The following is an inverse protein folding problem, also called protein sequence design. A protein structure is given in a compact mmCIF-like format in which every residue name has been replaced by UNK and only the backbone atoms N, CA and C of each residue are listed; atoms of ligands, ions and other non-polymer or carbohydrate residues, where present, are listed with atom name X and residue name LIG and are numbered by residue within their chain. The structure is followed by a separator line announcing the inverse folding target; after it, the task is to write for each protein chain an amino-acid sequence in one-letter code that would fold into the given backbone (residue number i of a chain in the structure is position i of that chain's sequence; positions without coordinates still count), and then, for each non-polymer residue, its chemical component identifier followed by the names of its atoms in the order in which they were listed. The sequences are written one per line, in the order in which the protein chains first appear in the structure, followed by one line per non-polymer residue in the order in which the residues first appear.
data_IF_936398662980
#
_entry.id   IF_936398662980
#
_cell.length_a   1.000
_cell.length_b   1.000
_cell.length_c   1.000
_cell.angle_alpha   90.00
_cell.angle_beta   90.00
_cell.angle_gamma   90.00
#
_symmetry.space_group_name_H-M   'P 1'
#
loop_
_entity.id
_entity.type
_entity.pdbx_description
1 polymer ?
#
# COMPACT_ATOMS: atom_id res chain seq x y z
N UNK A 1 24.38 -1.43 -9.51
CA UNK A 1 23.67 -2.60 -8.85
C UNK A 1 23.27 -2.44 -7.64
N UNK A 2 22.25 -0.97 -6.86
CA UNK A 2 22.86 -0.78 -5.66
C UNK A 2 21.61 -0.61 -4.78
N UNK A 3 20.48 -0.31 -5.52
CA UNK A 3 18.86 -0.31 -4.87
C UNK A 3 18.36 -1.07 -4.39
N UNK A 4 18.62 -2.58 -4.99
CA UNK A 4 17.90 -3.98 -4.45
C UNK A 4 18.09 -4.38 -3.28
N UNK A 5 19.66 -3.77 -3.16
CA UNK A 5 20.43 -4.41 -1.69
C UNK A 5 19.76 -3.42 -0.30
N UNK A 6 19.29 -2.47 -0.84
CA UNK A 6 19.08 -1.56 0.36
C UNK A 6 17.38 -1.50 0.56
N UNK A 7 16.38 -2.18 -0.16
CA UNK A 7 14.86 -2.31 0.28
C UNK A 7 14.84 -3.74 0.85
N UNK A 8 15.85 -4.06 0.44
CA UNK A 8 15.56 -6.09 1.12
C UNK A 8 16.56 -6.22 2.50
N UNK A 9 17.45 -4.72 3.04
CA UNK A 9 17.84 -4.78 4.86
C UNK A 9 16.65 -4.81 5.53
N UNK A 10 15.40 -4.32 5.29
CA UNK A 10 14.28 -4.21 6.09
C UNK A 10 13.19 -5.12 5.47
N UNK A 11 12.34 -5.66 6.68
CA UNK A 11 10.84 -6.11 6.34
C UNK A 11 10.12 -5.40 5.52
N UNK A 12 9.54 -6.14 4.48
CA UNK A 12 8.93 -5.11 2.95
C UNK A 12 7.57 -5.94 3.33
N UNK A 13 6.44 -5.08 3.24
CA UNK A 13 5.04 -4.94 3.41
C UNK A 13 4.42 -4.58 2.56
N UNK A 14 3.52 -5.17 1.57
CA UNK A 14 2.81 -5.00 0.65
C UNK A 14 1.02 -4.55 1.51
N UNK A 15 0.86 -2.98 1.37
CA UNK A 15 -0.04 -2.13 2.08
C UNK A 15 -0.77 -1.84 0.61
N UNK A 16 -2.16 -3.07 0.30
CA UNK A 16 -2.87 -2.67 -1.19
C UNK A 16 -3.98 -1.38 -0.46
N UNK A 17 -4.03 -1.08 0.42
CA UNK A 17 -5.45 -0.53 1.18
C UNK A 17 -6.81 -1.04 1.20
N UNK A 18 -7.37 -0.83 2.21
CA UNK A 18 -8.61 -1.70 2.44
C UNK A 18 -9.36 -1.64 1.22
N UNK A 19 -10.05 -0.17 0.53
CA UNK A 19 -10.39 -0.89 -0.86
C UNK A 19 -10.33 -1.70 -1.76
N UNK A 20 -8.67 -1.75 -2.54
CA UNK A 20 -8.61 -2.15 -3.19
C UNK A 20 -8.51 -3.82 -2.49
N UNK A 21 -8.42 -4.35 -1.19
CA UNK A 21 -8.57 -5.77 -0.60
C UNK A 21 -10.26 -6.30 -0.84
N UNK A 22 -10.64 -5.30 -0.77
CA UNK A 22 -12.73 -5.59 -0.29
C UNK A 22 -13.21 -5.89 -1.94
N UNK A 23 -12.46 -4.84 -2.99
CA UNK A 23 -13.02 -4.99 -4.05
C UNK A 23 -12.71 -5.77 -5.02
N UNK A 24 -11.29 -5.74 -5.02
CA UNK A 24 -10.26 -6.32 -5.97
C UNK A 24 -9.48 -7.48 -5.22
N UNK A 25 -9.94 -8.17 -4.30
CA UNK A 25 -8.88 -9.08 -3.65
C UNK A 25 -7.96 -10.19 -5.17
N UNK A 26 -8.91 -10.68 -6.08
CA UNK A 26 -7.97 -11.11 -7.19
C UNK A 26 -7.09 -10.14 -7.61
N UNK A 27 -7.16 -9.25 -7.91
CA UNK A 27 -6.22 -8.15 -8.32
C UNK A 27 -5.24 -7.67 -7.20
N UNK A 28 -5.13 -7.67 -5.99
CA UNK A 28 -4.47 -7.66 -4.37
C UNK A 28 -3.59 -9.01 -4.58
N UNK A 29 -4.21 -10.28 -5.21
CA UNK A 29 -3.35 -11.48 -5.45
C UNK A 29 -2.03 -11.32 -6.03
N UNK A 30 -2.17 -10.89 -7.14
CA UNK A 30 -1.84 -10.55 -8.88
C UNK A 30 -0.39 -9.14 -8.38
N UNK A 31 -0.83 -8.39 -7.82
CA UNK A 31 0.09 -7.70 -7.36
C UNK A 31 0.88 -8.26 -5.90
N UNK A 32 0.58 -8.62 -5.30
CA UNK A 32 1.29 -9.80 -4.04
C UNK A 32 2.09 -10.52 -4.90
N UNK A 33 1.73 -11.53 -5.66
CA UNK A 33 2.42 -12.51 -6.19
C UNK A 33 3.40 -11.98 -6.97
N UNK A 34 3.59 -10.80 -7.96
CA UNK A 34 4.85 -9.85 -8.62
C UNK A 34 5.47 -9.55 -7.55
N UNK A 35 4.98 -8.79 -6.53
CA UNK A 35 6.48 -8.14 -5.32
C UNK A 35 7.08 -9.76 -4.42
N UNK A 36 6.23 -10.84 -4.31
CA UNK A 36 6.45 -11.57 -3.96
C UNK A 36 8.15 -12.28 -4.64
N UNK A 37 7.47 -12.48 -6.15
CA UNK A 37 8.59 -12.81 -7.04
C UNK A 37 10.09 -12.00 -7.45
N UNK A 38 9.78 -10.76 -6.94
CA UNK A 38 10.89 -9.43 -7.03
C UNK A 38 11.52 -9.93 -5.77
N UNK A 39 11.15 -9.70 -4.26
CA UNK A 39 11.65 -9.21 -3.28
C UNK A 39 11.89 -10.66 -2.64
N UNK A 40 11.17 -12.12 -3.12
CA UNK A 40 11.27 -12.91 -2.21
C UNK A 40 10.58 -12.85 -0.95
N UNK A 41 10.72 -12.89 0.23
CA UNK A 41 9.88 -12.26 1.47
C UNK A 41 9.08 -11.26 1.89
N UNK A 42 7.74 -11.29 1.15
CA UNK A 42 7.48 -9.99 1.61
C UNK A 42 6.28 -10.85 2.65
N UNK A 43 5.62 -8.98 3.32
CA UNK A 43 4.45 -9.70 4.41
C UNK A 43 3.30 -8.91 3.71
N UNK A 44 1.85 -9.52 3.74
CA UNK A 44 0.60 -8.44 3.26
C UNK A 44 0.21 -7.91 4.16
N UNK A 45 0.10 -6.71 4.37
CA UNK A 45 -0.61 -5.86 5.22
C UNK A 45 -1.85 -5.43 4.94
N UNK A 46 -2.99 -5.84 5.92
CA UNK A 46 -4.17 -5.85 5.41
C UNK A 46 -5.54 -5.02 6.58
N UNK A 47 -4.14 -4.21 7.08
CA UNK A 47 -5.05 -2.64 8.16
C UNK A 47 -5.79 -1.98 7.46
N UNK A 48 -6.03 -1.08 7.43
CA UNK A 48 -6.85 -0.07 6.67
C UNK A 48 -6.56 1.21 7.82
N UNK A 49 -5.62 1.95 7.00
CA UNK A 49 -4.59 3.28 7.71
C UNK A 49 -5.75 4.26 8.17
N UNK A 50 -7.25 4.56 7.65
CA UNK A 50 -8.04 4.89 8.72
C UNK A 50 -8.22 4.75 10.01
N UNK A 51 -8.04 3.10 10.27
CA UNK A 51 -8.44 2.69 11.50
C UNK A 51 -7.14 1.78 12.47
N UNK A 52 -6.14 2.39 11.54
CA UNK A 52 -4.71 1.77 12.03
C UNK A 52 -3.98 2.63 13.83
N UNK A 53 -3.86 1.72 14.68
CA UNK A 53 -3.62 2.08 15.58
C UNK A 53 -1.74 2.19 15.63
N UNK A 54 -1.20 3.38 15.69
CA UNK A 54 0.15 3.99 15.28
C UNK A 54 0.70 2.96 16.30
N UNK A 55 0.67 2.37 17.09
CA UNK A 55 1.37 1.42 18.21
C UNK A 55 1.71 0.23 17.76
N UNK A 56 1.49 -0.06 16.25
CA UNK A 56 1.99 -1.78 16.29
C UNK A 56 2.94 -1.73 15.24
N UNK A 57 3.73 -0.26 14.32
CA UNK A 57 4.56 -0.65 13.81
C UNK A 57 6.21 0.02 14.67
N UNK A 58 6.58 -0.56 15.16
CA UNK A 58 7.84 -0.16 16.34
C UNK A 58 8.81 -0.11 14.99
N UNK A 59 9.48 -1.02 13.84
CA UNK A 59 10.47 -2.01 13.35
C UNK A 59 10.85 -1.03 12.26
N UNK A 60 12.20 -0.96 11.94
CA UNK A 60 11.83 0.00 10.45
C UNK A 60 11.51 -0.80 9.34
N UNK A 61 10.76 -0.75 8.46
CA UNK A 61 10.46 -1.49 7.27
C UNK A 61 10.36 -0.48 6.10
N UNK A 62 10.01 -1.31 4.93
CA UNK A 62 9.19 -0.81 3.72
C UNK A 62 7.91 -1.24 3.60
N UNK A 63 7.10 -0.03 3.58
CA UNK A 63 5.44 -0.31 2.91
C UNK A 63 5.59 0.16 1.41
N UNK A 64 4.94 -0.82 0.42
CA UNK A 64 4.80 -0.57 -0.83
C UNK A 64 3.46 -0.45 -0.86
N UNK A 65 2.42 0.39 -1.81
CA UNK A 65 1.75 0.67 -1.40
C UNK A 65 0.85 0.77 -2.78
N UNK A 66 -0.47 1.34 -2.95
CA UNK A 66 -0.95 1.41 -4.35
C UNK A 66 -2.38 2.55 -4.14
N UNK A 67 -2.39 2.78 -2.43
CA UNK A 67 -3.23 3.45 -2.08
C UNK A 67 -2.63 4.83 -1.51
N UNK A 68 -2.97 6.32 -2.24
CA UNK A 68 -2.62 7.38 -1.87
C UNK A 68 -2.72 7.33 -0.28
N UNK A 69 -3.77 7.59 -0.22
CA UNK A 69 -4.43 7.65 1.50
C UNK A 69 -3.85 6.42 2.60
N UNK A 70 -3.00 5.47 2.08
CA UNK A 70 -2.14 4.73 2.70
C UNK A 70 -0.89 4.84 3.07
N UNK A 71 -0.25 5.28 1.94
CA UNK A 71 0.88 6.34 1.32
C UNK A 71 1.21 7.34 2.37
N UNK A 72 0.13 8.13 2.37
CA UNK A 72 0.04 9.62 3.09
C UNK A 72 0.26 8.99 4.84
N UNK A 73 -0.69 8.55 5.35
CA UNK A 73 -1.20 8.20 6.87
C UNK A 73 -0.20 7.52 7.41
N UNK A 74 -0.01 6.73 6.61
CA UNK A 74 1.34 5.51 7.26
C UNK A 74 2.81 6.11 7.37
N UNK A 75 3.23 6.93 6.19
CA UNK A 75 4.27 7.95 6.15
C UNK A 75 3.99 9.08 6.91
N UNK A 76 3.25 9.83 7.36
CA UNK A 76 2.99 10.76 8.52
C UNK A 76 2.83 10.19 9.91
N UNK A 77 2.74 8.64 10.20
CA UNK A 77 2.28 8.60 11.41
C UNK A 77 3.62 7.29 12.03
N UNK A 78 4.44 7.04 11.00
CA UNK A 78 5.55 6.22 11.61
C UNK A 78 6.33 6.52 11.12
N UNK A 79 7.47 6.91 11.84
CA UNK A 79 8.88 7.82 11.71
C UNK A 79 9.66 6.42 10.89
N UNK A 80 9.43 5.18 11.11
CA UNK A 80 10.31 4.43 11.25
C UNK A 80 9.79 3.67 9.41
N UNK A 81 8.86 4.44 8.67
CA UNK A 81 8.70 3.09 7.69
C UNK A 81 9.01 3.95 6.01
N UNK A 82 9.72 3.51 5.32
CA UNK A 82 10.09 3.46 4.28
C UNK A 82 8.70 3.38 3.12
N UNK A 83 7.95 4.44 3.00
CA UNK A 83 7.27 4.22 2.12
C UNK A 83 7.31 4.42 0.03
N UNK A 84 7.18 3.31 -0.52
CA UNK A 84 7.45 3.25 -1.74
C UNK A 84 5.77 2.94 -2.41
N UNK A 85 5.56 3.46 -3.37
CA UNK A 85 4.62 3.66 -4.56
C UNK A 85 5.05 2.41 -5.39
N UNK A 86 3.92 1.81 -5.44
CA UNK A 86 4.00 0.52 -6.55
C UNK A 86 4.34 0.61 -8.17
N UNK A 87 4.00 1.89 -8.30
CA UNK A 87 4.10 2.52 -9.76
C UNK A 87 5.65 2.54 -10.01
N UNK A 88 6.03 3.28 -9.21
CA UNK A 88 7.06 3.60 -8.54
C UNK A 88 8.52 2.35 -9.03
N UNK A 89 8.05 1.14 -7.97
CA UNK A 89 8.52 0.48 -7.72
C UNK A 89 8.74 -0.55 -9.18
N UNK A 90 7.46 -0.66 -10.02
CA UNK A 90 7.71 -1.17 -11.08
C UNK A 90 8.26 -0.90 -12.23
N UNK A 91 7.76 0.66 -12.25
CA UNK A 91 8.86 1.46 -13.55
C UNK A 91 10.25 1.17 -13.56
N UNK A 92 10.81 0.81 -11.88
CA UNK A 92 12.72 0.09 -11.92
C UNK A 92 12.66 -0.93 -12.58
N UNK A 93 11.65 -2.07 -12.51
CA UNK A 93 12.17 -3.61 -12.61
C UNK A 93 11.19 -3.67 -13.48
N UNK A 94 10.60 -3.10 -14.23
CA UNK A 94 9.47 -3.74 -15.17
C UNK A 94 10.41 -4.56 -16.79
N UNK A 95 11.61 -3.82 -16.72
CA UNK A 95 12.62 -4.30 -17.79
C UNK A 95 13.45 -6.11 -17.62
N UNK A 96 13.15 -5.95 -16.05
CA UNK A 96 13.38 -7.43 -15.83
C UNK A 96 12.25 -7.98 -15.93
N UNK A 97 11.41 -7.99 -14.88
CA UNK A 97 10.16 -8.21 -14.71
C UNK A 97 9.08 -7.37 -14.87
N UNK A 98 8.38 -7.88 -16.27
CA UNK A 98 7.03 -6.98 -16.38
C UNK A 98 5.90 -7.85 -16.35
N UNK A 99 4.74 -7.00 -15.78
CA UNK A 99 3.87 -7.28 -15.55
C UNK A 99 3.14 -7.87 -16.60
N UNK A 100 2.17 -9.31 -16.61
CA UNK A 100 1.41 -9.81 -17.46
C UNK A 100 0.64 -8.78 -18.30
N UNK A 101 0.08 -8.38 -19.05
CA UNK A 101 -1.36 -7.75 -19.36
C UNK A 101 -1.30 -6.18 -18.11
N UNK A 102 -0.13 -5.28 -18.36
CA UNK A 102 0.38 -3.83 -17.64
C UNK A 102 -1.24 -3.35 -18.07
N UNK A 103 -1.57 -3.22 -19.27
CA UNK A 103 -2.76 -2.32 -19.22
C UNK A 103 -3.87 -2.16 -18.71
N UNK A 104 -4.32 -3.25 -18.75
CA UNK A 104 -5.19 -3.97 -17.87
C UNK A 104 -5.23 -3.97 -16.64
N UNK A 105 -4.17 -4.22 -15.55
CA UNK A 105 -3.74 -4.13 -14.72
C UNK A 105 -3.80 -2.91 -14.13
N UNK A 106 -3.45 -2.19 -14.87
CA UNK A 106 -3.59 -0.50 -14.55
C UNK A 106 -4.76 -0.04 -14.62
N UNK A 107 -5.50 -0.28 -15.57
CA UNK A 107 -7.12 0.62 -15.92
C UNK A 107 -7.80 -0.31 -14.72
N UNK A 108 -7.94 -1.64 -14.38
CA UNK A 108 -8.69 -2.30 -13.05
C UNK A 108 -7.98 -1.40 -11.40
N UNK A 109 -6.78 -1.14 -11.57
CA UNK A 109 -6.25 -0.72 -10.40
C UNK A 109 -6.96 0.91 -10.19
N UNK A 110 -6.64 2.01 -11.43
CA UNK A 110 -7.09 2.94 -11.40
C UNK A 110 -8.92 2.95 -11.35
N UNK A 111 -8.95 2.31 -11.89
CA UNK A 111 -10.86 2.27 -11.56
C UNK A 111 -11.19 1.92 -10.47
N UNK A 112 -10.47 1.09 -9.41
CA UNK A 112 -10.38 0.69 -8.31
C UNK A 112 -10.89 1.97 -7.02
N UNK A 113 -9.17 2.39 -7.57
CA UNK A 113 -8.45 3.39 -6.39
C UNK A 113 -8.65 4.57 -6.96
N UNK A 114 -9.81 5.15 -7.65
CA UNK A 114 -10.61 6.33 -7.70
C UNK A 114 -11.40 6.72 -6.50
N UNK A 115 -11.08 8.05 -6.43
CA UNK A 115 -11.86 8.44 -4.51
C UNK A 115 -11.56 7.97 -3.72
N UNK A 116 -10.34 7.02 -3.47
CA UNK A 116 -9.68 6.89 -2.20
C UNK A 116 -9.44 8.38 -1.01
N UNK A 117 -9.48 9.35 -1.97
CA UNK A 117 -9.42 10.42 -0.78
C UNK A 117 -10.25 11.38 -0.93
N UNK A 118 -11.65 11.13 0.05
CA UNK A 118 -12.25 12.49 0.44
C UNK A 118 -11.51 13.15 1.40
N UNK A 119 -10.51 14.10 1.38
CA UNK A 119 -9.74 15.00 2.42
C UNK A 119 -10.57 15.40 3.32
N UNK A 120 -12.23 15.74 3.06
CA UNK A 120 -13.00 16.44 3.81
C UNK A 120 -14.12 15.89 4.32
N UNK A 121 -14.48 14.33 3.66
CA UNK A 121 -15.30 13.43 4.67
C UNK A 121 -14.92 12.58 5.42
N UNK A 122 -13.67 12.23 5.61
CA UNK A 122 -13.30 10.99 6.82
C UNK A 122 -13.30 11.61 7.88
N UNK A 123 -12.62 12.96 7.62
CA UNK A 123 -12.65 13.78 9.45
C UNK A 123 -14.10 14.77 9.87
N UNK A 124 -14.69 14.43 9.00
CA UNK A 124 -16.35 14.88 9.59
C UNK A 124 -16.84 13.32 9.70
N UNK A 125 -16.75 12.26 9.13
CA UNK A 125 -16.99 10.89 9.49
C UNK A 125 -16.75 10.31 10.96
N UNK A 126 -15.23 10.84 10.68
CA UNK A 126 -14.36 10.33 12.24
C UNK A 126 -15.11 11.13 13.64
N UNK A 127 -15.28 12.49 13.06
CA UNK A 127 -15.64 13.51 14.68
C UNK A 127 -17.11 13.17 15.10
N UNK A 128 -18.17 12.53 13.71
CA UNK A 128 -19.12 11.91 13.85
C UNK A 128 -19.40 10.86 14.73
N UNK A 129 -18.38 9.87 14.31
CA UNK A 129 -18.39 8.72 15.16
C UNK A 129 -18.32 8.29 16.69
N UNK A 130 -17.09 9.59 17.00
CA UNK A 130 -16.29 9.52 18.09
C UNK A 130 -17.81 10.48 18.59
N UNK A 131 -18.69 11.35 18.22
CA UNK A 131 -19.33 12.02 19.34
C UNK A 131 -20.79 11.21 19.73
N UNK A 132 -20.87 9.97 18.80
CA UNK A 132 -21.59 8.97 19.39
C UNK A 132 -21.72 7.99 20.03
N UNK A 133 -20.14 7.60 21.30
CA UNK A 133 -19.87 7.07 22.27
C UNK A 133 -19.40 7.68 23.39
N UNK A 134 -20.20 8.82 23.99
CA UNK A 134 -20.11 9.64 24.88
C UNK A 134 -21.80 9.65 24.97
#
# INVERSE_FOLDING_TARGET
MDTLDNLTQFPIYFAPGCKLLQLEPKMTSKVYDYLHKLFGNINLYTRCCGLDDATQQEEEAVFITLCDSCFKVYGDTYANLHMRDFWEVYDEYKSIYPLENEAEVREALQHTMVGVYPKEGIKAWFSNFSSKRA
#
